data_IF_177421161434
#
_entry.id   IF_177421161434
#
_cell.length_a   1.000
_cell.length_b   1.000
_cell.length_c   1.000
_cell.angle_alpha   90.00
_cell.angle_beta   90.00
_cell.angle_gamma   90.00
#
_symmetry.space_group_name_H-M   'P 1'
#
loop_
_entity.id
_entity.type
_entity.pdbx_description
1 polymer ?
#
# COMPACT_ATOMS: atom_id res chain seq x y z
N UNK A 1 -4.72 -10.03 -14.51
CA UNK A 1 -5.43 -11.58 -14.18
C UNK A 1 -6.20 -10.75 -12.91
N UNK A 2 -7.59 -11.35 -12.91
CA UNK A 2 -8.57 -11.44 -11.98
C UNK A 2 -8.87 -12.91 -11.40
N UNK A 3 -9.33 -12.72 -10.16
CA UNK A 3 -9.41 -14.03 -9.68
C UNK A 3 -10.66 -13.49 -9.03
N UNK A 4 -11.80 -13.18 -8.93
CA UNK A 4 -12.89 -12.48 -7.74
C UNK A 4 -13.39 -14.01 -7.62
N UNK A 5 -13.83 -14.05 -6.17
CA UNK A 5 -14.33 -15.04 -5.50
C UNK A 5 -16.04 -14.53 -4.65
N UNK A 6 -16.59 -15.45 -4.63
CA UNK A 6 -17.78 -14.70 -3.86
C UNK A 6 -18.00 -15.33 -2.74
N UNK A 7 -18.61 -14.35 -1.74
CA UNK A 7 -18.67 -14.73 -0.27
C UNK A 7 -19.92 -14.08 0.46
N UNK A 8 -20.20 -14.89 1.52
CA UNK A 8 -21.58 -14.00 2.06
C UNK A 8 -22.41 -15.05 3.07
N UNK A 9 -23.10 -14.56 3.96
CA UNK A 9 -23.71 -15.15 5.31
C UNK A 9 -25.59 -14.46 4.71
N UNK A 10 -25.82 -15.80 4.85
CA UNK A 10 -27.41 -15.53 4.29
C UNK A 10 -27.97 -15.44 4.97
N UNK A 11 -27.95 -15.95 6.59
CA UNK A 11 -28.77 -15.47 7.92
C UNK A 11 -28.72 -13.89 8.16
N UNK A 12 -27.44 -13.47 7.79
CA UNK A 12 -27.49 -11.70 8.00
C UNK A 12 -28.07 -10.74 6.58
N UNK A 13 -28.54 -11.61 5.40
CA UNK A 13 -28.41 -11.26 3.61
C UNK A 13 -27.40 -10.39 3.87
N UNK A 14 -25.77 -11.22 3.70
CA UNK A 14 -24.85 -10.41 3.10
C UNK A 14 -24.46 -11.44 1.67
N UNK A 15 -24.46 -10.63 0.87
CA UNK A 15 -23.78 -10.96 -0.72
C UNK A 15 -22.77 -10.56 -1.19
N UNK A 16 -21.51 -10.74 -0.88
CA UNK A 16 -20.34 -10.09 -1.29
C UNK A 16 -19.67 -10.92 -2.60
N UNK A 17 -18.38 -9.77 -3.13
CA UNK A 17 -17.32 -10.25 -4.22
C UNK A 17 -16.69 -10.02 -3.72
N UNK A 18 -15.18 -10.99 -3.57
CA UNK A 18 -13.73 -10.44 -3.02
C UNK A 18 -12.98 -10.10 -4.45
N UNK A 19 -12.91 -8.83 -4.62
CA UNK A 19 -11.94 -8.81 -6.21
C UNK A 19 -10.44 -8.77 -5.85
N UNK A 20 -9.66 -9.60 -6.26
CA UNK A 20 -8.56 -9.77 -6.59
C UNK A 20 -7.68 -9.63 -7.80
N UNK A 21 -6.79 -8.64 -7.59
CA UNK A 21 -6.23 -8.27 -9.21
C UNK A 21 -4.82 -8.84 -9.01
N UNK A 22 -4.18 -8.90 -9.93
CA UNK A 22 -2.72 -9.42 -10.52
C UNK A 22 -2.14 -8.37 -11.81
N UNK A 23 -1.31 -8.10 -11.67
CA UNK A 23 -0.58 -6.34 -12.83
C UNK A 23 0.75 -7.04 -12.55
N UNK A 24 1.75 -6.56 -13.45
CA UNK A 24 3.20 -6.17 -13.20
C UNK A 24 3.05 -4.73 -13.04
N UNK A 25 2.46 -4.36 -14.03
CA UNK A 25 2.22 -2.67 -12.94
C UNK A 25 0.74 -2.10 -12.29
N UNK A 26 0.76 -1.64 -11.20
CA UNK A 26 -0.13 -1.47 -10.49
C UNK A 26 -1.46 -0.62 -11.47
N UNK A 27 -0.76 0.09 -12.46
CA UNK A 27 -1.41 1.46 -13.28
C UNK A 27 -2.86 0.88 -14.41
N UNK A 28 -2.34 -0.35 -14.81
CA UNK A 28 -3.25 -0.91 -15.00
C UNK A 28 -4.64 -1.65 -14.34
N UNK A 29 -4.32 -1.68 -12.99
CA UNK A 29 -5.56 -1.89 -12.38
C UNK A 29 -5.96 -0.58 -12.06
N UNK A 30 -5.23 0.63 -11.22
CA UNK A 30 -5.82 1.71 -11.17
C UNK A 30 -6.70 2.27 -12.28
N UNK A 31 -6.43 1.76 -13.47
CA UNK A 31 -7.06 3.19 -14.85
C UNK A 31 -8.21 2.19 -14.81
N UNK A 32 -8.49 1.06 -14.93
CA UNK A 32 -9.58 0.30 -14.72
C UNK A 32 -10.30 0.71 -13.51
N UNK A 33 -9.77 1.06 -12.78
CA UNK A 33 -10.66 1.38 -11.15
C UNK A 33 -11.30 2.51 -11.50
N UNK A 34 -10.71 3.69 -11.61
CA UNK A 34 -10.09 5.12 -12.32
C UNK A 34 -11.93 5.13 -13.35
N UNK A 35 -11.40 4.03 -14.70
CA UNK A 35 -12.59 4.10 -15.38
C UNK A 35 -14.21 3.61 -14.73
N UNK A 36 -14.10 2.98 -13.96
CA UNK A 36 -15.21 1.87 -12.96
C UNK A 36 -15.77 3.06 -12.26
N UNK A 37 -15.16 3.60 -11.73
CA UNK A 37 -15.96 4.72 -10.26
C UNK A 37 -15.84 5.93 -11.05
N UNK A 38 -14.80 6.65 -11.57
CA UNK A 38 -15.30 8.68 -12.26
C UNK A 38 -16.02 8.08 -13.83
N UNK A 39 -15.94 7.20 -14.55
CA UNK A 39 -16.00 7.12 -15.68
C UNK A 39 -15.19 7.32 -16.64
N UNK A 40 -15.05 6.57 -17.85
CA UNK A 40 -14.15 7.50 -19.25
C UNK A 40 -15.79 7.82 -20.52
N UNK A 41 -15.79 9.28 -21.11
CA UNK A 41 -15.73 10.28 -20.06
C UNK A 41 -16.36 10.26 -18.88
N UNK A 42 -15.91 11.26 -17.65
CA UNK A 42 -16.44 11.39 -16.48
C UNK A 42 -18.38 11.58 -16.40
N UNK A 43 -18.64 10.47 -15.66
CA UNK A 43 -19.66 10.45 -15.52
C UNK A 43 -20.36 9.17 -16.18
N UNK A 44 -19.85 8.60 -16.66
CA UNK A 44 -20.10 7.29 -17.34
C UNK A 44 -19.52 6.23 -16.49
N UNK A 45 -19.76 6.01 -15.42
CA UNK A 45 -19.25 4.99 -14.39
C UNK A 45 -19.50 3.60 -14.65
N UNK A 46 -19.38 2.57 -14.42
CA UNK A 46 -20.04 1.37 -14.41
C UNK A 46 -20.65 0.90 -13.65
N UNK A 47 -21.77 0.87 -13.87
CA UNK A 47 -22.93 0.05 -13.37
C UNK A 47 -23.43 -1.29 -12.46
N UNK A 48 -22.20 -2.01 -12.42
CA UNK A 48 -21.66 -2.44 -11.63
C UNK A 48 -21.59 -2.32 -10.22
N UNK A 49 -21.51 -0.69 -10.05
CA UNK A 49 -21.51 -0.35 -8.67
C UNK A 49 -22.33 -0.07 -8.19
N UNK A 50 -23.88 0.09 -9.04
CA UNK A 50 -25.07 0.36 -8.46
C UNK A 50 -26.04 -0.39 -7.67
N UNK A 51 -25.08 -1.89 -7.78
CA UNK A 51 -25.53 -3.02 -7.08
C UNK A 51 -24.59 -3.48 -6.04
N UNK A 52 -23.05 -3.27 -6.46
CA UNK A 52 -22.18 -3.16 -5.54
C UNK A 52 -21.60 -2.40 -4.97
N UNK A 53 -21.12 -2.60 -3.54
CA UNK A 53 -20.14 -1.63 -2.76
C UNK A 53 -18.94 -1.91 -2.23
N UNK A 54 -18.11 -1.02 -2.71
CA UNK A 54 -16.99 -1.42 -2.39
C UNK A 54 -16.41 -0.91 -0.72
N UNK A 55 -16.09 -1.82 0.00
CA UNK A 55 -15.87 -1.79 1.71
C UNK A 55 -14.55 -1.77 1.89
N UNK A 56 -13.95 -2.13 0.99
CA UNK A 56 -12.46 -2.53 1.51
C UNK A 56 -11.69 -1.63 0.01
N UNK A 57 -9.69 -1.70 0.22
CA UNK A 57 -9.39 -1.30 -0.93
C UNK A 57 -7.92 -1.23 -0.54
N UNK A 58 -6.85 -2.24 -1.01
CA UNK A 58 -5.51 -2.37 -0.40
C UNK A 58 -4.77 -3.15 -1.50
N UNK A 59 -3.55 -2.47 -1.58
CA UNK A 59 -2.96 -2.98 -2.90
C UNK A 59 -1.37 -3.44 -2.10
N UNK A 60 -0.74 -4.61 -2.70
CA UNK A 60 0.15 -5.59 -2.39
C UNK A 60 1.11 -5.68 -3.15
N UNK A 61 2.66 -5.74 -2.69
CA UNK A 61 3.62 -6.30 -3.78
C UNK A 61 3.48 -7.61 -3.51
N UNK A 62 3.60 -8.88 -4.45
CA UNK A 62 3.70 -9.86 -4.24
C UNK A 62 5.44 -10.10 -4.92
N UNK A 63 6.30 -10.05 -3.71
CA UNK A 63 7.29 -10.57 -4.36
C UNK A 63 7.78 -11.75 -4.99
N UNK A 64 8.96 -12.50 -5.70
CA UNK A 64 9.13 -13.79 -6.50
C UNK A 64 9.41 -14.70 -4.84
N UNK A 65 8.68 -15.83 -4.94
CA UNK A 65 9.47 -16.90 -4.38
C UNK A 65 10.54 -16.66 -3.59
N UNK A 66 11.81 -16.97 -4.56
CA UNK A 66 13.57 -16.57 -4.40
C UNK A 66 13.49 -15.29 -3.19
N UNK A 67 13.00 -14.08 -3.59
CA UNK A 67 12.59 -13.25 -2.44
C UNK A 67 12.67 -13.74 -1.30
N UNK A 68 11.51 -14.29 -1.06
CA UNK A 68 11.11 -14.52 0.64
C UNK A 68 11.71 -15.19 0.78
N UNK A 69 12.20 -16.59 -0.16
CA UNK A 69 13.02 -17.74 0.94
C UNK A 69 14.39 -17.59 1.53
N UNK A 70 14.88 -16.15 0.88
CA UNK A 70 15.75 -15.50 1.36
C UNK A 70 15.76 -14.38 2.24
N UNK A 71 14.54 -13.93 2.81
CA UNK A 71 14.17 -13.11 3.97
C UNK A 71 14.34 -13.92 5.36
N UNK A 72 15.23 -13.27 6.03
CA UNK A 72 15.63 -13.92 7.31
C UNK A 72 15.21 -13.26 8.44
N UNK A 73 13.81 -13.84 9.35
CA UNK A 73 13.08 -12.92 10.53
C UNK A 73 13.92 -12.15 11.46
N UNK A 74 15.60 -12.30 11.18
CA UNK A 74 16.10 -11.37 11.70
C UNK A 74 16.45 -9.74 10.86
N UNK A 75 16.07 -10.06 9.63
CA UNK A 75 16.65 -8.51 8.76
C UNK A 75 15.26 -7.75 8.81
N UNK A 76 14.58 -7.52 10.31
CA UNK A 76 13.77 -6.64 10.71
C UNK A 76 14.77 -4.96 10.09
N UNK A 77 14.83 -4.95 9.37
CA UNK A 77 14.98 -3.34 9.26
C UNK A 77 16.62 -2.74 8.38
N UNK A 78 16.68 -2.63 7.29
CA UNK A 78 17.45 -1.89 6.46
C UNK A 78 17.64 -2.24 5.29
N UNK A 79 17.64 -1.82 3.91
CA UNK A 79 18.07 -0.45 3.71
C UNK A 79 17.02 -0.11 2.41
N UNK A 80 15.54 0.85 2.36
CA UNK A 80 15.54 1.35 0.92
C UNK A 80 16.53 2.34 0.80
N UNK A 81 17.53 1.71 0.12
CA UNK A 81 18.37 2.75 -0.84
C UNK A 81 18.01 3.69 -1.79
N UNK A 82 17.42 4.75 -1.67
CA UNK A 82 16.83 5.84 -2.69
C UNK A 82 18.46 5.60 -3.27
N UNK A 83 18.09 5.01 -4.70
CA UNK A 83 19.53 5.67 -5.78
C UNK A 83 18.84 6.73 -6.45
N UNK A 84 19.89 7.91 -5.66
CA UNK A 84 20.32 9.30 -6.38
C UNK A 84 21.53 8.83 -6.50
N UNK A 85 21.74 9.39 -7.90
CA UNK A 85 23.22 9.83 -9.08
C UNK A 85 23.93 10.42 -8.08
N UNK A 86 24.95 10.56 -8.37
CA UNK A 86 26.57 11.22 -7.59
C UNK A 86 26.21 12.41 -7.59
N UNK A 87 26.53 13.34 -7.25
CA UNK A 87 26.94 14.49 -7.33
C UNK A 87 27.90 14.67 -6.06
N UNK A 88 29.54 15.80 -6.99
CA UNK A 88 29.96 15.61 -6.29
C UNK A 88 30.39 16.75 -5.34
N UNK A 89 30.80 16.94 -4.10
CA UNK A 89 31.18 18.41 -3.40
C UNK A 89 31.53 18.26 -1.81
N UNK A 90 32.44 17.93 -1.87
CA UNK A 90 33.49 18.23 -0.54
C UNK A 90 32.92 18.80 1.22
N UNK A 91 33.53 18.35 1.95
CA UNK A 91 33.59 18.18 3.24
C UNK A 91 33.45 19.29 3.90
N UNK A 92 32.86 19.02 5.55
CA UNK A 92 33.16 19.41 6.53
C UNK A 92 32.43 19.69 7.95
N UNK A 93 32.29 19.39 8.99
CA UNK A 93 31.70 20.24 10.21
C UNK A 93 31.53 19.05 11.28
N UNK A 94 31.98 19.41 12.58
CA UNK A 94 31.61 18.75 13.91
C UNK A 94 30.87 18.95 14.70
N UNK A 95 30.45 17.68 15.85
CA UNK A 95 29.66 17.72 16.96
C UNK A 95 29.18 16.98 17.24
N UNK A 96 29.46 15.93 18.19
CA UNK A 96 29.30 15.24 19.41
C UNK A 96 27.76 15.28 20.58
N UNK A 97 28.09 14.32 21.09
CA UNK A 97 26.51 13.30 21.52
C UNK A 97 25.85 14.35 22.29
N UNK A 98 24.06 13.96 22.18
CA UNK A 98 22.95 13.97 23.30
C UNK A 98 22.62 13.00 23.54
N UNK A 99 23.10 12.64 24.55
CA UNK A 99 22.19 11.30 25.50
C UNK A 99 20.66 11.66 25.49
N UNK A 100 19.51 10.46 24.85
CA UNK A 100 18.05 10.65 25.45
C UNK A 100 17.74 9.56 25.05
N UNK A 101 17.43 8.83 26.26
CA UNK A 101 16.67 8.23 26.99
C UNK A 101 15.78 6.73 26.25
N UNK A 102 16.35 5.58 26.36
CA UNK A 102 15.67 4.25 25.75
C UNK A 102 14.38 4.26 26.41
N UNK A 103 13.15 4.12 25.57
CA UNK A 103 11.91 4.10 26.12
C UNK A 103 11.92 2.67 25.37
N UNK A 104 11.33 1.64 25.78
CA UNK A 104 11.21 0.24 25.31
C UNK A 104 9.93 0.45 24.40
N UNK A 105 9.90 0.08 23.22
CA UNK A 105 8.77 -0.19 22.25
C UNK A 105 7.55 -0.90 22.86
N UNK A 106 6.24 -0.38 22.96
CA UNK A 106 5.45 -0.65 23.33
C UNK A 106 5.01 -1.38 21.49
N UNK A 107 5.03 -2.19 21.54
CA UNK A 107 4.31 -3.24 20.28
C UNK A 107 2.94 -3.08 20.19
N UNK A 108 2.42 -2.10 19.33
CA UNK A 108 1.28 -1.44 18.96
C UNK A 108 0.90 -2.61 17.65
N UNK A 109 1.46 -3.53 17.35
CA UNK A 109 1.16 -4.19 15.66
C UNK A 109 1.43 -3.80 14.40
N UNK A 110 1.51 -2.47 14.85
CA UNK A 110 1.53 -1.39 13.26
C UNK A 110 2.52 -2.07 12.43
N UNK A 111 2.56 -2.16 11.04
CA UNK A 111 3.78 -1.98 10.25
C UNK A 111 4.49 -0.60 9.78
N UNK A 112 3.50 0.92 10.68
CA UNK A 112 4.24 2.14 10.36
C UNK A 112 3.93 2.48 9.04
N UNK A 113 3.22 2.06 8.24
CA UNK A 113 2.73 2.35 6.62
C UNK A 113 1.45 3.06 6.63
N UNK A 114 1.70 4.81 6.67
CA UNK A 114 0.86 5.54 6.15
C UNK A 114 0.56 6.45 7.20
N UNK A 115 0.33 7.80 7.40
CA UNK A 115 -0.55 8.36 8.23
C UNK A 115 -0.53 9.56 7.67
N UNK A 116 -0.46 9.79 6.09
CA UNK A 116 -1.09 10.93 5.51
C UNK A 116 -1.84 12.10 6.17
N UNK A 117 -1.56 12.84 7.25
CA UNK A 117 -2.04 13.83 7.52
C UNK A 117 -1.69 14.94 6.40
N UNK A 118 -2.50 15.21 5.92
CA UNK A 118 -2.23 16.23 4.34
C UNK A 118 -2.53 17.56 5.54
N UNK A 119 -1.88 18.69 6.05
CA UNK A 119 -1.94 19.78 6.33
C UNK A 119 -3.00 20.39 5.36
N UNK A 120 -4.07 20.68 5.97
CA UNK A 120 -4.59 22.26 4.94
C UNK A 120 -4.91 23.45 5.69
N UNK A 121 -4.51 24.19 6.39
CA UNK A 121 -5.22 25.50 6.79
C UNK A 121 -5.22 26.17 5.84
N UNK A 122 -5.85 27.30 5.52
CA UNK A 122 -5.72 28.42 4.91
C UNK A 122 -4.79 29.70 6.01
#
# INVERSE_FOLDING_TARGET
MRDNMPFGEIGKGEFGTYFIGYARSPHRIEQMLENMFVGRPPGNYDRLLDVSRAVTGTLFFVPSATFLDDVSPEDDGATASSGEAPVDGEQRGTSSPDTARKRPPVNDGSLGIGSLKQEGEP
#
